data_IF_953212058522
#
_entry.id   IF_953212058522
#
_cell.length_a   1.000
_cell.length_b   1.000
_cell.length_c   1.000
_cell.angle_alpha   90.00
_cell.angle_beta   90.00
_cell.angle_gamma   90.00
#
_symmetry.space_group_name_H-M   'P 1'
#
loop_
_entity.id
_entity.type
_entity.pdbx_description
1 polymer ?
#
# COMPACT_ATOMS: atom_id res chain seq x y z
N UNK A 1 -6.83 9.77 16.62
CA UNK A 1 -5.92 8.72 17.10
C UNK A 1 -6.62 7.16 16.41
N UNK A 2 -7.73 7.02 15.31
CA UNK A 2 -7.91 5.53 14.50
C UNK A 2 -7.57 6.07 13.58
N UNK A 3 -7.00 6.91 12.76
CA UNK A 3 -6.36 6.92 11.02
C UNK A 3 -4.75 6.25 11.63
N UNK A 4 -4.08 6.51 12.32
CA UNK A 4 -3.14 6.18 12.78
C UNK A 4 -3.32 4.53 12.82
N UNK A 5 -4.03 3.96 13.58
CA UNK A 5 -4.40 2.86 14.43
C UNK A 5 -4.37 1.61 12.54
N UNK A 6 -5.30 2.71 12.15
CA UNK A 6 -5.92 1.70 10.69
C UNK A 6 -4.19 1.98 9.77
N UNK A 7 -3.45 2.90 9.98
CA UNK A 7 -2.26 2.57 8.48
C UNK A 7 -1.28 1.46 9.41
N UNK A 8 -1.07 1.63 10.78
CA UNK A 8 -0.10 0.64 11.63
C UNK A 8 -0.84 -1.28 11.33
N UNK A 9 -2.01 -1.45 11.07
CA UNK A 9 -2.87 -2.38 10.58
C UNK A 9 -2.39 -2.84 9.41
N UNK A 10 -2.83 -2.02 8.56
CA UNK A 10 -2.67 -2.11 7.01
C UNK A 10 -0.91 -2.36 6.79
N UNK A 11 -0.05 -1.80 7.46
CA UNK A 11 1.32 -1.85 7.01
C UNK A 11 1.64 -3.48 7.70
N UNK A 12 1.17 -3.76 8.93
CA UNK A 12 1.31 -4.95 9.46
C UNK A 12 0.89 -6.08 8.13
N UNK A 13 -1.06 -6.08 7.91
CA UNK A 13 -1.18 -6.96 6.96
C UNK A 13 -0.16 -6.86 5.74
N UNK A 14 0.16 -5.64 4.57
CA UNK A 14 1.26 -5.60 3.95
C UNK A 14 2.51 -6.45 4.00
N UNK A 15 3.08 -6.49 5.58
CA UNK A 15 4.37 -7.20 5.60
C UNK A 15 4.17 -8.49 5.76
N UNK A 16 3.08 -9.11 6.28
CA UNK A 16 2.46 -10.57 6.38
C UNK A 16 1.91 -11.10 4.92
N UNK A 17 1.58 -10.23 4.26
CA UNK A 17 1.26 -11.06 2.71
C UNK A 17 2.49 -11.10 1.79
N UNK A 18 3.14 -10.04 1.47
CA UNK A 18 4.33 -9.92 1.27
C UNK A 18 5.56 -10.96 1.48
N UNK A 19 5.43 -11.07 3.03
CA UNK A 19 6.32 -12.51 3.55
C UNK A 19 6.13 -13.86 2.82
N UNK A 20 4.40 -14.00 2.96
CA UNK A 20 3.90 -15.19 2.50
C UNK A 20 3.80 -14.77 1.07
N UNK A 21 3.90 -14.46 0.40
CA UNK A 21 3.98 -14.42 -1.17
C UNK A 21 5.43 -13.97 -1.51
N UNK A 22 6.53 -13.53 -1.15
CA UNK A 22 7.54 -13.13 -1.65
C UNK A 22 8.13 -13.92 -2.48
N UNK A 23 7.79 -15.09 -2.92
CA UNK A 23 8.70 -16.53 -3.78
C UNK A 23 7.27 -16.33 -4.91
N UNK A 24 6.62 -15.41 -5.01
CA UNK A 24 4.93 -15.76 -5.89
C UNK A 24 5.40 -14.09 -7.22
N UNK A 25 5.43 -14.32 -8.06
CA UNK A 25 5.44 -12.83 -9.21
C UNK A 25 4.29 -12.35 -8.97
N UNK A 26 3.81 -11.51 -9.03
CA UNK A 26 2.50 -10.43 -9.07
C UNK A 26 1.58 -9.90 -7.59
N UNK A 27 3.14 -10.71 -6.23
CA UNK A 27 2.55 -10.28 -5.05
C UNK A 27 2.46 -8.48 -4.81
N UNK A 28 2.71 -7.67 -6.32
CA UNK A 28 2.69 -6.72 -6.48
C UNK A 28 0.61 -5.91 -6.10
N UNK A 29 0.90 -6.82 -7.21
CA UNK A 29 -1.13 -6.77 -7.02
C UNK A 29 -1.80 -6.48 -5.91
N UNK A 30 -1.37 -7.76 -4.91
CA UNK A 30 -2.28 -7.74 -3.85
C UNK A 30 -1.75 -6.58 -2.97
N UNK A 31 -0.53 -6.02 -3.24
CA UNK A 31 -0.21 -4.82 -2.18
C UNK A 31 -1.08 -3.60 -2.41
N UNK A 32 -1.30 -3.49 -4.24
CA UNK A 32 -1.82 -2.40 -4.56
C UNK A 32 -3.25 -1.93 -4.20
N UNK A 33 -3.66 -3.91 -4.61
CA UNK A 33 -5.57 -3.50 -3.87
C UNK A 33 -5.44 -3.62 -2.51
N UNK A 34 -4.56 -3.81 -1.92
CA UNK A 34 -4.78 -3.37 0.02
C UNK A 34 -4.28 -2.22 0.30
N UNK A 35 -3.33 -1.32 -0.73
CA UNK A 35 -3.31 0.27 -0.87
C UNK A 35 -4.28 1.16 -1.07
N UNK A 36 -4.91 0.85 -1.91
CA UNK A 36 -6.47 1.22 -2.45
C UNK A 36 -7.54 1.11 -1.87
N UNK A 37 -7.49 -0.14 -0.57
CA UNK A 37 -8.33 -0.34 -0.11
C UNK A 37 -8.23 0.66 1.60
N UNK A 38 -7.20 0.24 1.83
CA UNK A 38 -6.20 1.55 2.92
C UNK A 38 -6.58 2.77 2.99
N UNK A 39 -6.70 3.44 1.58
CA UNK A 39 -6.93 4.74 1.53
C UNK A 39 -8.72 5.13 1.14
N UNK A 40 -9.16 4.28 1.04
CA UNK A 40 -10.86 4.30 1.20
C UNK A 40 -10.96 4.39 2.71
N UNK A 41 -10.84 3.42 3.00
CA UNK A 41 -11.34 2.82 4.44
C UNK A 41 -10.85 4.10 5.25
N UNK A 42 -9.25 4.87 5.09
CA UNK A 42 -9.42 6.01 5.51
C UNK A 42 -9.64 7.31 5.53
N UNK A 43 -10.45 7.35 3.86
CA UNK A 43 -11.47 8.21 3.60
C UNK A 43 -12.87 8.57 4.11
N UNK A 44 -13.39 6.88 4.48
CA UNK A 44 -14.27 7.18 5.03
C UNK A 44 -14.29 7.43 6.84
N UNK A 45 -13.55 7.10 7.44
CA UNK A 45 -12.83 7.60 8.76
C UNK A 45 -12.64 9.16 8.87
N UNK A 46 -12.57 10.18 8.02
CA UNK A 46 -12.37 11.50 7.87
C UNK A 46 -13.82 12.03 7.08
N UNK A 47 -15.07 11.40 7.14
CA UNK A 47 -16.27 11.29 6.26
C UNK A 47 -16.24 11.76 5.15
N UNK A 48 -14.66 11.50 4.24
CA UNK A 48 -14.55 12.23 3.02
C UNK A 48 -15.15 11.23 1.77
N UNK A 49 -16.18 11.67 1.30
CA UNK A 49 -17.17 10.76 0.43
C UNK A 49 -16.34 10.69 -1.05
N UNK A 50 -15.60 9.93 -1.53
CA UNK A 50 -14.60 9.84 -2.39
C UNK A 50 -15.93 8.78 -3.24
N UNK A 51 -16.28 9.18 -4.84
CA UNK A 51 -17.08 9.00 -5.74
C UNK A 51 -16.17 8.03 -6.56
N UNK A 52 -16.62 7.29 -7.22
CA UNK A 52 -16.24 6.23 -7.99
C UNK A 52 -14.98 6.43 -8.80
N UNK A 53 -15.36 7.51 -9.29
CA UNK A 53 -14.15 8.14 -10.22
C UNK A 53 -12.82 8.56 -9.84
N UNK A 54 -13.17 9.08 -8.39
CA UNK A 54 -11.39 9.67 -7.54
C UNK A 54 -10.63 8.34 -7.03
N UNK A 55 -12.24 7.39 -6.74
CA UNK A 55 -11.44 5.99 -6.23
C UNK A 55 -10.72 5.36 -7.41
N UNK A 56 -11.36 5.39 -8.68
CA UNK A 56 -10.29 5.20 -9.27
C UNK A 56 -8.90 5.90 -9.93
N UNK A 57 -9.50 7.22 -10.02
CA UNK A 57 -7.87 7.70 -10.32
C UNK A 57 -6.99 7.74 -9.65
N UNK A 58 -6.97 7.21 -7.77
CA UNK A 58 -6.66 7.08 -6.86
C UNK A 58 -5.85 6.25 -6.86
N UNK A 59 -6.77 4.78 -7.43
CA UNK A 59 -6.26 3.71 -7.34
C UNK A 59 -4.99 3.53 -8.59
N UNK A 60 -5.66 3.87 -9.63
CA UNK A 60 -4.61 4.32 -10.91
C UNK A 60 -3.20 5.13 -10.31
N UNK A 61 -3.49 6.26 -9.61
CA UNK A 61 -2.48 6.80 -9.13
C UNK A 61 -1.55 6.11 -8.24
N UNK A 62 -1.85 4.94 -7.69
CA UNK A 62 -0.96 3.99 -6.79
C UNK A 62 -0.71 3.51 -7.66
N UNK A 63 -1.86 2.83 -8.47
CA UNK A 63 -0.69 2.00 -9.31
C UNK A 63 0.14 2.24 -10.31
N UNK A 64 0.20 3.78 -10.54
CA UNK A 64 1.62 3.88 -11.58
C UNK A 64 2.08 4.39 -10.45
N UNK A 65 1.93 4.81 -9.62
CA UNK A 65 3.40 4.69 -8.23
C UNK A 65 4.03 3.50 -8.24
N UNK A 66 3.47 3.00 -8.01
CA UNK A 66 3.57 1.30 -7.36
C UNK A 66 4.55 0.71 -8.70
N UNK A 67 3.91 1.08 -9.64
CA UNK A 67 4.63 0.24 -10.88
C UNK A 67 5.83 0.58 -11.18
N UNK A 68 6.18 1.77 -10.49
CA UNK A 68 7.31 2.49 -11.27
C UNK A 68 8.15 2.24 -10.07
N UNK A 69 7.88 1.92 -8.74
CA UNK A 69 8.85 1.90 -7.30
C UNK A 69 8.94 0.97 -7.11
N UNK A 70 7.74 -0.17 -6.87
CA UNK A 70 7.36 -1.11 -5.81
C UNK A 70 7.14 -2.42 -6.81
N UNK A 71 6.79 -2.41 -7.89
CA UNK A 71 6.74 -3.74 -8.65
C UNK A 71 8.27 -4.05 -9.84
N UNK A 72 8.96 -3.17 -9.80
CA UNK A 72 9.90 -2.89 -10.25
C UNK A 72 11.15 -3.61 -9.42
N UNK A 73 11.18 -3.00 -7.71
CA UNK A 73 11.80 -3.27 -6.89
C UNK A 73 11.61 -4.49 -6.24
N UNK A 74 10.31 -5.03 -5.75
CA UNK A 74 9.25 -6.66 -5.19
C UNK A 74 10.15 -7.26 -6.21
N UNK A 75 9.59 -7.04 -7.93
CA UNK A 75 9.77 -8.51 -8.82
C UNK A 75 11.51 -9.23 -9.07
N UNK A 76 12.82 -7.50 -9.14
CA UNK A 76 13.92 -8.14 -8.96
C UNK A 76 13.87 -8.79 -7.55
N UNK A 77 13.39 -8.26 -6.68
CA UNK A 77 14.30 -9.24 -5.59
C UNK A 77 13.64 -10.91 -5.29
N UNK A 78 11.67 -10.88 -5.98
CA UNK A 78 11.15 -12.04 -5.68
C UNK A 78 12.36 -13.27 -7.24
N UNK A 79 13.38 -12.21 -7.66
CA UNK A 79 14.17 -13.87 -7.97
C UNK A 79 16.05 -13.47 -7.41
N UNK A 80 15.77 -13.11 -6.47
CA UNK A 80 16.78 -13.46 -5.49
C UNK A 80 16.52 -13.78 -4.07
N UNK A 81 16.59 -14.99 -4.07
CA UNK A 81 16.21 -15.75 -2.89
C UNK A 81 17.14 -15.39 -1.59
N UNK A 82 16.06 -15.32 -0.12
CA UNK A 82 16.57 -15.19 0.53
C UNK A 82 16.59 -13.61 1.02
N UNK A 83 18.14 -13.01 0.47
CA UNK A 83 17.98 -11.24 0.64
C UNK A 83 16.69 -10.74 0.27
N UNK A 84 16.54 -11.09 -1.28
CA UNK A 84 15.73 -9.88 -2.09
C UNK A 84 14.36 -10.37 -1.32
N UNK A 85 13.91 -11.70 -0.87
CA UNK A 85 12.57 -11.73 -0.09
C UNK A 85 12.29 -10.95 1.20
N UNK A 86 13.39 -10.69 1.97
CA UNK A 86 13.59 -9.78 2.91
C UNK A 86 13.35 -8.52 2.91
N UNK A 87 13.71 -7.99 1.52
CA UNK A 87 14.04 -6.59 1.61
C UNK A 87 12.41 -6.49 0.53
N UNK A 88 11.92 -7.45 -0.35
CA UNK A 88 10.85 -7.11 -0.45
C UNK A 88 9.74 -6.80 0.31
N UNK A 89 9.49 -7.83 2.13
CA UNK A 89 8.56 -7.08 3.06
C UNK A 89 9.15 -5.70 3.46
N UNK A 90 10.27 -5.57 3.63
CA UNK A 90 11.01 -3.84 3.64
C UNK A 90 10.05 -2.93 2.88
N UNK A 91 10.20 -3.61 1.19
CA UNK A 91 10.05 -2.12 0.55
C UNK A 91 8.20 -1.99 0.66
N UNK A 92 7.62 -3.40 0.95
CA UNK A 92 5.97 -3.40 0.96
C UNK A 92 5.90 -2.83 2.34
N UNK A 93 6.35 -2.92 3.34
CA UNK A 93 5.63 -2.63 5.27
C UNK A 93 6.18 -0.36 4.61
N UNK A 94 7.08 -0.33 4.54
CA UNK A 94 7.75 0.74 4.30
C UNK A 94 6.56 2.00 3.18
N UNK A 95 6.55 1.46 1.81
CA UNK A 95 5.37 2.07 1.11
C UNK A 95 4.33 1.99 1.67
N UNK A 96 3.46 1.45 2.07
CA UNK A 96 2.09 1.18 2.49
C UNK A 96 2.07 2.12 3.93
N UNK A 97 3.00 2.02 4.92
CA UNK A 97 2.83 3.29 5.66
C UNK A 97 3.29 4.09 5.45
N UNK A 98 4.42 4.53 4.58
CA UNK A 98 3.89 6.30 3.63
C UNK A 98 3.19 6.55 3.12
N UNK A 99 2.29 5.84 2.02
CA UNK A 99 1.52 6.18 1.30
C UNK A 99 -0.14 6.30 2.56
N UNK A 100 0.26 5.65 3.72
CA UNK A 100 -1.17 5.73 4.88
C UNK A 100 -1.13 6.72 5.49
N UNK A 101 0.17 7.25 5.86
CA UNK A 101 0.42 8.62 6.63
C UNK A 101 -0.15 9.84 5.33
N UNK A 102 0.97 9.81 4.30
CA UNK A 102 0.21 10.94 2.90
C UNK A 102 -1.25 11.07 2.81
N UNK A 103 -2.28 9.79 2.91
CA UNK A 103 -3.07 9.60 2.89
C UNK A 103 -3.88 10.39 3.64
N UNK A 104 -3.17 10.29 5.12
CA UNK A 104 -4.06 10.53 6.17
C UNK A 104 -3.95 11.93 6.47
N UNK A 105 -2.63 12.58 6.14
CA UNK A 105 -2.37 13.88 6.15
C UNK A 105 -3.10 14.85 5.14
N UNK A 106 -3.34 14.10 3.92
CA UNK A 106 -4.18 15.09 2.95
C UNK A 106 -5.88 14.68 3.27
N UNK A 107 -6.39 13.95 3.75
CA UNK A 107 -7.85 13.79 4.19
C UNK A 107 -8.18 14.93 5.75
N UNK A 108 -7.01 14.61 6.54
CA UNK A 108 -7.18 15.34 7.75
C UNK A 108 -7.12 16.89 7.55
N UNK A 109 -6.59 17.36 6.30
CA UNK A 109 -6.48 18.11 5.88
C UNK A 109 -7.54 19.23 4.88
N UNK A 110 -8.61 18.39 4.62
CA UNK A 110 -9.77 18.18 3.91
C UNK A 110 -11.22 18.42 4.69
N UNK A 111 -10.84 17.61 5.95
CA UNK A 111 -11.71 17.48 7.33
C UNK A 111 -12.04 18.77 8.29
#
# INVERSE_FOLDING_TARGET
>A
MVGVKLIVLYTLIAGVVSAVTAPIPGTSLLLTALEVYMIVHLAKVYDYKLGFKEIGYTAFAIWGLSTLLQDTALEILTFVPGFGWAAEVIVAVLFVFFLGNLANLYFKKKA
#
